data_IF_387701557440
#
_entry.id   IF_387701557440
#
_cell.length_a   1.000
_cell.length_b   1.000
_cell.length_c   1.000
_cell.angle_alpha   90.00
_cell.angle_beta   90.00
_cell.angle_gamma   90.00
#
_symmetry.space_group_name_H-M   'P 1'
#
loop_
_entity.id
_entity.type
_entity.pdbx_description
1 polymer ?
#
# COMPACT_ATOMS: atom_id res chain seq x y z
N UNK A 1 11.91 14.27 -28.53
CA UNK A 1 10.82 12.99 -28.44
C UNK A 1 9.79 13.24 -27.57
N UNK A 2 8.71 12.83 -28.34
CA UNK A 2 7.29 13.24 -28.25
C UNK A 2 7.36 11.93 -26.83
N UNK A 3 7.03 12.39 -25.74
CA UNK A 3 6.69 11.64 -24.60
C UNK A 3 5.29 11.22 -24.58
N UNK A 4 4.23 11.72 -25.22
CA UNK A 4 3.18 11.43 -25.15
C UNK A 4 2.64 10.17 -26.45
N UNK A 5 3.25 9.97 -27.53
CA UNK A 5 2.87 9.34 -28.48
C UNK A 5 2.95 7.68 -28.36
N UNK A 6 2.98 6.98 -26.95
CA UNK A 6 3.19 5.75 -26.96
C UNK A 6 1.27 5.21 -26.45
N UNK A 7 0.77 4.14 -27.11
CA UNK A 7 -0.42 3.86 -26.45
C UNK A 7 -1.77 5.00 -27.54
N UNK A 8 -2.24 5.49 -26.73
CA UNK A 8 -3.04 6.57 -27.04
C UNK A 8 -3.18 8.13 -26.89
N UNK A 9 -2.09 8.23 -26.62
CA UNK A 9 -1.20 9.22 -26.60
C UNK A 9 -1.02 10.27 -24.74
N UNK A 10 -1.85 9.45 -24.30
CA UNK A 10 -2.16 9.80 -22.66
C UNK A 10 -0.79 10.11 -22.26
N UNK A 11 -0.77 10.78 -21.07
CA UNK A 11 1.03 10.96 -20.12
C UNK A 11 0.93 9.80 -19.15
N UNK A 12 2.41 9.81 -18.68
CA UNK A 12 2.56 9.06 -17.47
C UNK A 12 1.71 9.46 -16.72
N UNK A 13 1.28 10.54 -16.41
CA UNK A 13 0.90 10.92 -15.01
C UNK A 13 -0.71 10.20 -15.10
N UNK A 14 -1.41 10.68 -16.09
CA UNK A 14 -2.54 10.00 -16.12
C UNK A 14 -2.64 8.78 -15.84
N UNK A 15 -1.43 7.72 -16.37
CA UNK A 15 -2.08 6.26 -16.30
C UNK A 15 -1.66 5.55 -14.94
N UNK A 16 -0.44 6.60 -13.81
CA UNK A 16 -0.26 6.08 -12.50
C UNK A 16 -1.45 6.64 -11.78
N UNK A 17 -2.26 7.86 -12.16
CA UNK A 17 -3.08 7.98 -11.38
C UNK A 17 -4.60 7.51 -11.90
N UNK A 18 -4.77 6.89 -12.84
CA UNK A 18 -5.82 6.04 -13.32
C UNK A 18 -5.60 4.59 -12.56
N UNK A 19 -4.69 4.50 -12.84
CA UNK A 19 -4.13 2.47 -12.03
C UNK A 19 -4.33 2.89 -10.80
N UNK A 20 -4.02 3.45 -10.11
CA UNK A 20 -3.72 4.01 -8.68
C UNK A 20 -5.52 3.88 -7.94
N UNK A 21 -6.04 4.84 -8.99
CA UNK A 21 -7.55 4.50 -8.43
C UNK A 21 -7.67 3.13 -8.77
N UNK A 22 -7.69 2.58 -9.84
CA UNK A 22 -8.83 1.36 -10.10
C UNK A 22 -7.72 -0.10 -8.89
N UNK A 23 -6.72 0.44 -8.58
CA UNK A 23 -5.82 -0.82 -7.47
C UNK A 23 -6.74 -0.09 -6.06
N UNK A 24 -6.92 0.81 -5.31
CA UNK A 24 -7.98 1.49 -4.18
C UNK A 24 -9.18 0.81 -4.45
N UNK A 25 -9.98 0.98 -5.91
CA UNK A 25 -10.97 0.06 -5.78
C UNK A 25 -10.90 -1.60 -6.11
N UNK A 26 -9.99 -1.57 -5.84
CA UNK A 26 -10.14 -3.08 -5.92
C UNK A 26 -9.56 -3.44 -4.52
N UNK A 27 -8.94 -3.23 -3.69
CA UNK A 27 -8.65 -2.85 -2.65
C UNK A 27 -9.98 -3.19 -1.18
N UNK A 28 -10.99 -1.76 -1.88
CA UNK A 28 -11.89 -1.36 -1.08
C UNK A 28 -12.61 -2.56 -1.44
N UNK A 29 -13.28 -2.88 -2.63
CA UNK A 29 -14.27 -4.11 -2.95
C UNK A 29 -13.68 -5.10 -2.04
N UNK A 30 -12.56 -5.87 -2.55
CA UNK A 30 -12.11 -7.00 -1.64
C UNK A 30 -11.73 -6.85 0.04
N UNK A 31 -12.07 -6.11 0.27
CA UNK A 31 -11.94 -5.83 2.40
C UNK A 31 -13.01 -5.46 2.49
N UNK A 32 -14.21 -4.97 1.21
CA UNK A 32 -15.03 -4.97 2.36
C UNK A 32 -16.01 -5.56 3.14
N UNK A 33 -15.76 -7.19 3.30
CA UNK A 33 -16.73 -8.57 4.02
C UNK A 33 -15.88 -7.96 5.46
N UNK A 34 -14.75 -7.42 5.35
CA UNK A 34 -14.05 -6.84 6.74
C UNK A 34 -14.26 -5.86 7.28
N UNK A 35 -14.48 -5.04 6.55
CA UNK A 35 -15.10 -3.71 6.87
C UNK A 35 -13.97 -2.66 7.07
N UNK A 36 -12.81 -3.23 6.18
CA UNK A 36 -11.67 -2.15 6.35
C UNK A 36 -11.08 -1.82 4.95
N UNK A 37 -10.38 -0.87 4.45
CA UNK A 37 -9.85 -0.45 3.13
C UNK A 37 -8.25 -0.55 3.04
N UNK A 38 -7.69 0.00 2.15
CA UNK A 38 -6.25 -0.73 1.63
C UNK A 38 -5.38 0.07 2.67
N UNK A 39 -5.41 1.66 3.53
CA UNK A 39 -4.95 1.87 4.74
C UNK A 39 -4.71 1.02 5.66
N UNK A 40 -5.76 0.65 6.45
CA UNK A 40 -6.16 -1.01 7.24
C UNK A 40 -4.80 -2.14 6.83
N UNK A 41 -5.18 -2.02 5.46
CA UNK A 41 -4.36 -3.81 5.34
C UNK A 41 -2.97 -2.92 5.22
N UNK A 42 -2.31 -2.07 4.72
CA UNK A 42 -0.81 -1.62 4.79
C UNK A 42 -0.24 -1.53 6.07
N UNK A 43 -1.39 -1.30 6.88
CA UNK A 43 -0.54 -1.27 8.68
C UNK A 43 -0.29 -2.59 9.33
N UNK A 44 -1.19 -3.20 8.65
CA UNK A 44 -1.43 -4.12 9.15
C UNK A 44 -0.02 -5.40 8.97
N UNK A 45 -0.13 -5.16 7.34
CA UNK A 45 1.23 -5.73 6.51
C UNK A 45 2.66 -5.28 6.67
N UNK A 46 2.11 -4.31 6.77
CA UNK A 46 3.70 -3.58 8.01
C UNK A 46 3.77 -4.15 9.52
N UNK A 47 3.27 -3.74 10.18
CA UNK A 47 3.27 -4.49 11.12
C UNK A 47 3.14 -6.38 11.05
N UNK A 48 3.36 -6.57 10.65
CA UNK A 48 3.68 -8.05 9.83
C UNK A 48 4.89 -8.05 10.11
N UNK A 49 5.88 -7.30 9.90
CA UNK A 49 7.22 -7.23 9.57
C UNK A 49 7.98 -7.11 10.89
N UNK A 50 7.24 -6.78 11.80
CA UNK A 50 7.47 -6.02 13.35
C UNK A 50 6.81 -5.48 13.40
N UNK A 51 7.04 -4.89 15.11
CA UNK A 51 6.26 -3.86 15.67
C UNK A 51 7.33 -2.68 14.44
N UNK A 52 6.44 -1.26 15.56
CA UNK A 52 6.94 -0.08 14.54
C UNK A 52 6.10 1.08 15.62
N UNK A 53 6.75 1.95 15.90
CA UNK A 53 6.17 3.14 16.12
C UNK A 53 5.24 4.09 14.73
N UNK A 54 4.60 4.71 15.41
CA UNK A 54 3.44 5.74 14.95
C UNK A 54 4.65 6.62 13.76
N UNK A 55 5.76 6.80 14.20
CA UNK A 55 6.47 7.72 13.39
C UNK A 55 7.02 6.54 11.75
N UNK A 56 7.57 5.35 12.03
CA UNK A 56 7.85 4.37 11.20
C UNK A 56 7.04 3.63 10.61
N UNK A 57 5.76 4.27 11.03
CA UNK A 57 4.11 3.49 10.05
C UNK A 57 4.38 4.62 9.18
N UNK A 58 4.79 5.96 9.71
CA UNK A 58 4.33 7.35 8.30
C UNK A 58 5.08 7.39 7.34
N UNK A 59 6.06 6.53 7.86
CA UNK A 59 7.18 6.69 7.03
C UNK A 59 6.98 6.29 6.29
N UNK A 60 7.08 4.68 6.82
CA UNK A 60 6.76 3.33 5.29
C UNK A 60 5.56 3.35 4.45
N UNK A 61 4.42 4.99 4.68
CA UNK A 61 3.32 4.59 4.06
C UNK A 61 3.21 6.00 3.91
N UNK A 62 4.10 6.58 3.92
CA UNK A 62 4.29 8.19 3.47
C UNK A 62 3.80 8.54 1.86
N UNK A 63 4.06 8.06 0.99
CA UNK A 63 3.43 7.87 -0.69
C UNK A 63 2.11 7.85 -0.62
N UNK A 64 1.20 7.21 0.06
CA UNK A 64 0.07 6.87 0.29
C UNK A 64 -0.99 7.87 1.55
N UNK A 65 -0.38 8.71 2.51
CA UNK A 65 -0.91 9.13 3.47
C UNK A 65 -0.22 10.64 3.46
N UNK A 66 0.93 11.01 2.63
CA UNK A 66 1.89 12.69 2.48
C UNK A 66 2.05 12.39 4.09
N UNK A 67 2.68 13.87 4.39
CA UNK A 67 2.97 14.45 5.46
C UNK A 67 2.45 14.42 6.34
N UNK A 68 1.10 14.21 6.84
CA UNK A 68 0.46 13.98 7.54
C UNK A 68 1.07 13.38 9.02
N UNK A 69 1.07 13.18 9.94
CA UNK A 69 1.84 12.40 10.66
C UNK A 69 0.60 11.91 11.85
N UNK A 70 -1.11 12.87 11.57
CA UNK A 70 -1.76 12.17 12.28
C UNK A 70 -2.67 10.80 10.89
N UNK A 71 -2.25 10.79 10.00
CA UNK A 71 -3.07 10.50 9.03
C UNK A 71 -3.53 8.87 9.21
N UNK A 72 -2.63 7.68 10.43
CA UNK A 72 -2.80 6.53 10.37
C UNK A 72 -3.37 6.55 11.72
N UNK A 73 -3.94 7.68 12.79
CA UNK A 73 -3.89 7.47 13.87
C UNK A 73 -5.91 6.81 13.72
N UNK A 74 -6.62 7.35 12.97
CA UNK A 74 -7.94 6.12 13.01
C UNK A 74 -7.69 4.90 12.55
N UNK A 75 -6.89 4.40 11.55
CA UNK A 75 -6.52 3.07 11.26
C UNK A 75 -6.04 2.51 11.74
N UNK A 76 -4.96 2.81 13.18
CA UNK A 76 -4.29 2.02 14.32
C UNK A 76 -5.50 2.22 15.40
N UNK A 77 -6.53 2.83 15.56
CA UNK A 77 -7.58 2.84 16.80
C UNK A 77 -8.49 1.71 15.69
N UNK A 78 -8.48 1.97 14.53
CA UNK A 78 -9.54 1.00 14.23
C UNK A 78 -9.46 -0.78 14.46
N UNK A 79 -8.25 -0.63 14.20
CA UNK A 79 -7.45 -1.90 14.03
C UNK A 79 -6.82 -2.49 15.73
N UNK A 80 -6.92 -1.50 16.83
CA UNK A 80 -6.32 -1.66 18.38
C UNK A 80 -8.16 -1.75 18.79
N UNK A 81 -9.14 -1.39 18.76
CA UNK A 81 -10.51 -1.76 18.44
C UNK A 81 -11.09 -3.62 18.17
N UNK A 82 -10.29 -3.92 17.50
CA UNK A 82 -10.64 -5.29 17.02
C UNK A 82 -9.84 -6.19 17.95
N UNK A 83 -8.81 -5.61 18.17
CA UNK A 83 -7.73 -6.88 18.64
C UNK A 83 -7.26 -7.17 18.26
N UNK A 84 -6.51 -6.36 17.07
CA UNK A 84 -5.26 -7.25 15.79
C UNK A 84 -4.40 -6.39 16.47
N UNK A 85 -4.43 -5.37 17.02
CA UNK A 85 -3.40 -4.54 17.20
C UNK A 85 -3.13 -3.63 18.65
N UNK A 86 -2.08 -4.37 19.25
CA UNK A 86 -1.78 -3.58 20.75
C UNK A 86 -0.69 -2.72 20.98
N UNK A 87 -0.67 -1.72 22.19
CA UNK A 87 0.88 -0.71 21.73
C UNK A 87 1.50 -1.37 22.68
N UNK A 88 2.84 -1.19 22.84
CA UNK A 88 3.40 -2.30 23.83
C UNK A 88 4.48 -0.90 24.68
N UNK A 89 5.20 -1.07 25.37
CA UNK A 89 5.98 -0.27 26.09
C UNK A 89 6.91 0.81 24.98
N UNK A 90 7.09 2.10 25.02
CA UNK A 90 8.21 2.94 24.02
C UNK A 90 7.30 3.06 22.81
N UNK A 91 5.88 3.00 22.84
CA UNK A 91 5.08 3.25 21.69
C UNK A 91 5.01 2.76 20.51
N UNK A 92 5.44 1.58 20.64
CA UNK A 92 5.58 0.48 19.39
C UNK A 92 4.09 -0.29 19.06
N UNK A 93 3.25 -0.16 17.97
CA UNK A 93 2.52 -1.56 17.95
C UNK A 93 2.92 -2.12 17.31
N UNK A 94 2.01 -3.61 17.84
CA UNK A 94 2.68 -5.00 17.27
C UNK A 94 1.32 -5.27 16.88
N UNK A 95 1.02 -6.82 16.26
CA UNK A 95 -0.03 -7.55 15.91
C UNK A 95 -0.04 -8.21 16.99
N UNK A 96 -0.98 -8.55 17.35
CA UNK A 96 -1.72 -9.55 18.47
C UNK A 96 -1.82 -11.06 17.73
N UNK A 97 -1.87 -12.19 18.70
CA UNK A 97 -2.39 -13.24 17.78
C UNK A 97 -3.47 -13.32 17.10
N UNK A 98 -4.25 -12.85 17.39
CA UNK A 98 -5.54 -12.67 16.40
C UNK A 98 -5.05 -11.59 15.27
N UNK A 99 -4.27 -10.81 15.45
CA UNK A 99 -3.80 -9.61 14.24
C UNK A 99 -3.16 -10.41 13.04
N UNK A 100 -2.13 -11.68 13.41
CA UNK A 100 -1.57 -11.97 12.94
C UNK A 100 -2.26 -13.02 12.29
N UNK A 101 -3.45 -13.76 12.63
CA UNK A 101 -4.37 -14.56 12.22
C UNK A 101 -5.18 -14.04 11.06
N UNK A 102 -5.34 -12.69 11.07
CA UNK A 102 -6.21 -11.70 10.35
C UNK A 102 -5.61 -11.47 8.96
N UNK A 103 -4.42 -11.28 9.66
CA UNK A 103 -3.70 -10.96 8.57
C UNK A 103 -3.24 -11.93 7.49
N UNK A 104 -3.12 -13.04 8.05
CA UNK A 104 -2.42 -14.15 6.86
C UNK A 104 -3.79 -14.89 5.86
N UNK A 105 -4.85 -14.66 6.46
CA UNK A 105 -6.48 -15.07 6.15
C UNK A 105 -6.81 -13.50 5.50
N UNK A 106 -6.09 -12.35 5.46
CA UNK A 106 -6.82 -11.48 4.72
C UNK A 106 -5.80 -11.22 3.48
N UNK A 107 -4.55 -11.54 3.98
CA UNK A 107 -3.18 -12.25 2.84
C UNK A 107 -3.66 -12.66 0.74
N UNK A 108 -4.84 -13.57 2.24
CA UNK A 108 -5.13 -14.39 0.17
C UNK A 108 -5.91 -13.90 -0.62
N UNK A 109 -6.69 -13.08 -0.32
CA UNK A 109 -7.95 -12.05 -0.43
C UNK A 109 -7.24 -10.97 -1.93
N UNK A 110 -6.07 -10.56 -0.85
CA UNK A 110 -5.06 -9.32 -1.15
C UNK A 110 -4.53 -10.18 -2.71
N UNK A 111 -3.82 -11.29 -2.26
CA UNK A 111 -2.81 -11.96 -3.30
C UNK A 111 -3.59 -12.16 -4.51
N UNK A 112 -5.34 -12.64 -4.21
CA UNK A 112 -5.94 -12.71 -5.68
C UNK A 112 -6.17 -11.23 -6.36
N UNK A 113 -6.53 -10.28 -5.60
CA UNK A 113 -6.59 -8.92 -5.81
C UNK A 113 -5.33 -8.40 -7.02
N UNK A 114 -4.21 -9.36 -6.58
CA UNK A 114 -3.05 -8.24 -7.19
C UNK A 114 -2.98 -9.54 -8.21
N UNK A 115 -3.65 -10.26 -8.42
CA UNK A 115 -3.74 -11.44 -9.60
C UNK A 115 -4.20 -10.58 -10.75
N UNK A 116 -5.05 -9.97 -10.73
CA UNK A 116 -5.86 -9.02 -11.38
C UNK A 116 -4.64 -8.52 -12.31
N UNK A 117 -4.32 -7.28 -11.75
CA UNK A 117 -3.37 -6.68 -12.58
C UNK A 117 -2.20 -7.44 -13.40
N UNK A 118 -2.05 -8.78 -13.23
CA UNK A 118 -1.20 -9.68 -14.20
C UNK A 118 -2.45 -10.23 -15.05
N UNK A 119 -3.55 -9.73 -15.12
CA UNK A 119 -4.66 -10.18 -16.38
C UNK A 119 -3.91 -10.40 -17.48
N UNK A 120 -3.09 -8.92 -18.30
CA UNK A 120 -2.84 -8.54 -18.90
C UNK A 120 -1.12 -8.45 -19.23
N UNK A 121 -0.64 -8.82 -18.13
CA UNK A 121 1.11 -8.58 -18.40
C UNK A 121 1.35 -9.78 -17.59
N UNK A 122 2.88 -10.59 -18.03
CA UNK A 122 3.63 -11.26 -17.36
C UNK A 122 4.47 -10.84 -16.30
N UNK A 123 4.86 -11.90 -14.94
CA UNK A 123 5.12 -11.53 -13.99
C UNK A 123 6.50 -11.14 -14.21
N UNK A 124 7.64 -11.01 -15.56
CA UNK A 124 8.35 -10.37 -15.53
C UNK A 124 8.30 -8.86 -16.20
N UNK A 125 7.40 -8.87 -17.02
CA UNK A 125 6.92 -7.41 -17.45
C UNK A 125 6.35 -6.61 -16.33
N UNK A 126 5.52 -7.75 -15.06
CA UNK A 126 5.66 -6.40 -13.87
C UNK A 126 7.17 -6.19 -12.96
N UNK A 127 7.66 -7.14 -12.91
CA UNK A 127 8.85 -6.68 -12.59
C UNK A 127 9.78 -5.74 -13.52
N UNK A 128 9.69 -5.53 -14.65
CA UNK A 128 10.51 -4.45 -15.26
C UNK A 128 9.47 -3.08 -15.00
N UNK A 129 7.91 -3.08 -15.06
CA UNK A 129 7.98 -1.62 -14.43
C UNK A 129 8.04 -1.29 -13.15
N UNK A 130 8.24 -2.30 -11.98
CA UNK A 130 8.61 -1.51 -11.16
C UNK A 130 9.43 -1.21 -10.95
N UNK A 131 10.75 -2.00 -11.69
CA UNK A 131 12.10 -0.83 -11.76
C UNK A 131 12.39 -0.11 -12.78
N UNK A 132 11.58 0.05 -13.26
CA UNK A 132 11.72 1.37 -14.39
C UNK A 132 11.07 2.53 -13.46
N UNK A 133 9.67 2.52 -12.83
CA UNK A 133 8.90 3.19 -11.55
C UNK A 133 10.04 3.97 -10.76
N UNK A 134 10.69 2.79 -10.26
CA UNK A 134 12.01 3.10 -9.31
C UNK A 134 12.96 4.03 -9.98
N UNK A 135 13.42 3.70 -11.06
CA UNK A 135 14.64 4.61 -11.81
C UNK A 135 14.21 5.81 -12.03
N UNK A 136 12.43 5.95 -12.63
CA UNK A 136 12.31 7.20 -12.45
C UNK A 136 11.97 8.04 -11.15
N UNK A 137 11.68 7.30 -10.15
CA UNK A 137 11.34 8.20 -9.21
C UNK A 137 13.00 8.77 -8.45
N UNK A 138 13.71 7.63 -8.52
CA UNK A 138 15.02 7.76 -8.41
C UNK A 138 15.74 9.71 -9.05
N UNK A 139 15.02 9.45 -10.34
CA UNK A 139 15.61 10.43 -11.46
C UNK A 139 15.18 12.24 -10.66
N UNK A 140 14.03 12.12 -10.34
CA UNK A 140 13.31 13.11 -9.89
C UNK A 140 13.74 13.36 -8.64
N UNK A 141 14.22 12.47 -7.95
CA UNK A 141 14.75 12.59 -6.26
C UNK A 141 15.69 13.53 -6.32
N UNK A 142 16.35 13.16 -7.74
CA UNK A 142 18.11 13.27 -7.63
C UNK A 142 17.99 15.04 -7.90
N UNK A 143 17.16 15.41 -8.82
CA UNK A 143 17.06 16.96 -9.13
C UNK A 143 15.96 17.78 -8.52
N UNK A 144 15.59 17.26 -7.37
CA UNK A 144 14.74 17.67 -6.32
C UNK A 144 15.55 18.07 -5.67
N UNK A 145 16.78 17.30 -5.21
CA UNK A 145 17.94 17.93 -4.20
C UNK A 145 18.49 18.62 -4.25
#
# INVERSE_FOLDING_TARGET
MNLRMTGDGRPIGYWLKHLDRLIEATFDRTLADVGLGRRHWQTLNTLAGGPATSTELNTALEPFTGDDPTALAPVIDTLTRRGWVTTEAEGRHALTVDGATAHQRIQKDVDQARRLILTRVTAEEYAQVIDILQRMAAGLETAAA
#
